data_IF_517617102864
#
_entry.id   IF_517617102864
#
_cell.length_a   1.000
_cell.length_b   1.000
_cell.length_c   1.000
_cell.angle_alpha   90.00
_cell.angle_beta   90.00
_cell.angle_gamma   90.00
#
_symmetry.space_group_name_H-M   'P 1'
#
loop_
_entity.id
_entity.type
_entity.pdbx_description
1 polymer ?
#
# COMPACT_ATOMS: atom_id res chain seq x y z
N UNK A 1 8.49 -20.61 12.45
CA UNK A 1 9.64 -20.11 12.76
C UNK A 1 10.73 -21.14 12.00
N UNK A 2 10.38 -22.37 12.58
CA UNK A 2 11.28 -23.61 12.19
C UNK A 2 11.49 -23.54 10.77
N UNK A 3 10.36 -23.35 10.14
CA UNK A 3 10.65 -24.06 8.57
C UNK A 3 10.66 -22.69 7.53
N UNK A 4 10.09 -21.95 8.19
CA UNK A 4 10.54 -20.38 7.20
C UNK A 4 11.84 -19.87 7.42
N UNK A 5 12.59 -19.75 8.64
CA UNK A 5 13.84 -19.11 9.02
C UNK A 5 13.08 -17.68 9.21
N UNK A 6 13.88 -16.43 9.65
CA UNK A 6 13.73 -15.51 9.69
C UNK A 6 13.26 -14.28 9.09
N UNK A 7 12.67 -13.24 9.08
CA UNK A 7 13.00 -12.54 8.01
C UNK A 7 14.43 -11.84 7.28
N UNK A 8 14.11 -11.56 6.27
CA UNK A 8 15.38 -11.59 5.11
C UNK A 8 16.03 -9.79 5.63
N UNK A 9 17.08 -9.89 5.67
CA UNK A 9 17.61 -8.86 6.58
C UNK A 9 18.04 -7.97 5.30
N UNK A 10 18.02 -8.65 4.16
CA UNK A 10 18.17 -7.32 3.14
C UNK A 10 17.06 -7.38 2.50
N UNK A 11 15.51 -6.96 3.08
CA UNK A 11 14.87 -5.51 3.15
C UNK A 11 14.56 -4.62 4.22
N UNK A 12 15.81 -3.08 3.92
CA UNK A 12 15.22 -2.03 4.50
C UNK A 12 14.51 -1.57 5.17
N UNK A 13 12.94 -1.68 4.29
CA UNK A 13 12.10 -1.27 4.68
C UNK A 13 11.20 -1.73 3.56
N UNK A 14 9.83 -2.43 4.21
CA UNK A 14 8.96 -3.40 3.51
C UNK A 14 9.39 -4.32 2.76
N UNK A 15 8.21 -4.71 2.40
CA UNK A 15 8.41 -6.56 1.67
C UNK A 15 9.35 -7.47 2.67
N UNK A 16 9.90 -7.48 3.73
CA UNK A 16 10.20 -8.11 4.44
C UNK A 16 9.08 -9.00 5.05
N UNK A 17 7.97 -8.80 5.07
CA UNK A 17 6.70 -9.79 6.11
C UNK A 17 6.59 -10.11 4.72
N UNK A 18 6.08 -9.70 3.38
CA UNK A 18 5.35 -10.19 2.58
C UNK A 18 6.20 -11.57 1.94
N UNK A 19 7.62 -11.07 1.88
CA UNK A 19 8.64 -12.11 1.66
C UNK A 19 8.60 -13.89 2.33
N UNK A 20 8.34 -13.21 3.90
CA UNK A 20 8.37 -14.15 4.62
C UNK A 20 7.12 -15.18 4.94
N UNK A 21 5.53 -14.04 4.12
CA UNK A 21 4.52 -14.64 4.44
C UNK A 21 3.96 -15.64 3.29
N UNK A 22 5.14 -15.51 1.84
CA UNK A 22 5.54 -16.21 0.58
C UNK A 22 6.10 -17.38 1.06
N UNK A 23 7.50 -17.52 1.91
CA UNK A 23 7.98 -18.40 2.27
C UNK A 23 6.76 -19.53 3.41
N UNK A 24 6.24 -19.10 4.01
CA UNK A 24 5.29 -19.67 4.99
C UNK A 24 4.57 -20.32 4.38
N UNK A 25 3.84 -19.82 3.22
CA UNK A 25 3.08 -20.08 2.25
C UNK A 25 3.71 -21.47 1.44
N UNK A 26 4.71 -21.31 0.95
CA UNK A 26 5.59 -22.42 0.29
C UNK A 26 5.99 -23.57 1.29
N UNK A 27 6.18 -23.23 1.91
CA UNK A 27 6.30 -24.28 3.59
C UNK A 27 4.87 -24.88 3.51
N UNK A 28 3.89 -24.41 2.81
CA UNK A 28 2.53 -25.23 3.49
C UNK A 28 2.24 -25.08 4.82
N UNK A 29 2.69 -23.92 5.70
CA UNK A 29 1.68 -23.11 6.70
C UNK A 29 0.43 -22.88 6.61
N UNK A 30 -0.47 -23.21 6.96
CA UNK A 30 -1.58 -22.45 6.65
C UNK A 30 -1.74 -20.86 7.55
N UNK A 31 -2.09 -19.91 6.68
CA UNK A 31 -2.40 -18.41 7.72
C UNK A 31 -4.28 -18.14 7.59
N UNK A 32 -4.06 -18.14 9.03
CA UNK A 32 -5.48 -17.96 9.71
C UNK A 32 -5.60 -16.73 10.65
N UNK A 33 -7.00 -16.02 9.91
CA UNK A 33 -7.48 -14.64 10.13
C UNK A 33 -8.25 -15.34 11.48
N UNK A 34 -7.99 -14.54 12.84
CA UNK A 34 -8.60 -14.86 14.24
C UNK A 34 -9.35 -13.06 14.49
N UNK A 35 -10.81 -13.04 14.17
CA UNK A 35 -11.15 -11.43 14.39
C UNK A 35 -10.99 -11.70 15.89
N UNK A 36 -11.17 -12.48 16.63
CA UNK A 36 -11.04 -11.97 18.40
C UNK A 36 -9.66 -11.36 18.78
N UNK A 37 -9.06 -11.77 17.86
CA UNK A 37 -7.13 -11.17 18.56
C UNK A 37 -7.18 -9.82 17.45
N UNK A 38 -7.50 -8.77 18.74
CA UNK A 38 -7.35 -7.50 18.57
C UNK A 38 -5.89 -6.92 18.44
N UNK A 39 -5.66 -6.17 17.79
CA UNK A 39 -4.76 -4.87 17.41
C UNK A 39 -4.53 -3.39 16.73
N UNK A 40 -4.25 -3.20 17.72
CA UNK A 40 -4.21 -1.19 17.36
C UNK A 40 -3.13 -0.73 16.57
N UNK A 41 -3.24 -0.36 15.55
CA UNK A 41 -2.08 0.05 14.44
C UNK A 41 -2.41 1.72 14.56
N UNK A 42 -1.81 2.30 15.91
CA UNK A 42 -1.84 3.94 15.83
C UNK A 42 -0.61 4.19 14.81
N UNK A 43 -1.08 4.59 13.69
CA UNK A 43 -0.52 5.09 12.48
C UNK A 43 0.88 5.61 12.71
N UNK A 44 2.10 5.09 11.92
CA UNK A 44 3.27 5.98 12.17
C UNK A 44 3.65 6.43 10.99
N UNK A 45 4.76 7.91 11.41
CA UNK A 45 4.91 8.86 10.15
C UNK A 45 5.90 8.44 10.01
N UNK A 46 6.67 7.49 10.65
CA UNK A 46 8.16 6.89 10.46
C UNK A 46 8.96 7.25 9.58
N UNK A 47 8.11 6.94 8.23
CA UNK A 47 8.64 6.93 6.97
C UNK A 47 8.66 8.47 5.92
N UNK A 48 7.79 8.98 6.96
CA UNK A 48 7.38 10.34 6.34
C UNK A 48 8.80 10.97 6.67
N UNK A 49 8.76 10.70 8.10
CA UNK A 49 10.63 11.55 8.26
C UNK A 49 11.97 10.99 8.21
N UNK A 50 11.81 9.85 7.89
CA UNK A 50 13.56 9.59 7.16
C UNK A 50 13.56 9.34 5.67
N UNK A 51 14.55 10.48 5.70
CA UNK A 51 14.55 10.81 3.71
C UNK A 51 15.19 10.08 2.91
N UNK A 52 15.77 8.66 3.55
CA UNK A 52 15.90 7.54 3.09
C UNK A 52 15.02 6.55 2.48
N UNK A 53 14.02 6.71 3.23
CA UNK A 53 12.57 5.91 3.20
C UNK A 53 12.56 4.95 1.73
N UNK A 54 12.14 6.42 0.79
CA UNK A 54 12.02 6.38 -0.44
C UNK A 54 13.10 5.32 -1.05
N UNK A 55 14.42 5.34 -0.95
CA UNK A 55 15.59 4.77 -1.29
C UNK A 55 15.41 3.36 -1.28
N UNK A 56 15.44 3.10 0.27
CA UNK A 56 14.93 1.65 1.03
C UNK A 56 13.74 1.40 0.64
N UNK A 57 12.22 1.92 0.60
CA UNK A 57 11.54 1.17 -0.23
C UNK A 57 12.07 0.42 -2.06
N UNK A 58 12.40 1.19 -2.73
CA UNK A 58 12.30 0.95 -3.95
C UNK A 58 13.62 -0.38 -3.78
N UNK A 59 14.40 -0.16 -3.08
CA UNK A 59 15.42 -1.47 -3.17
C UNK A 59 15.07 -2.88 -2.54
N UNK A 60 14.22 -2.44 -1.39
CA UNK A 60 12.97 -3.92 -1.34
C UNK A 60 12.21 -4.23 -1.82
N UNK A 61 11.89 -3.01 -2.77
CA UNK A 61 10.49 -3.19 -3.64
C UNK A 61 11.23 -4.33 -5.12
N UNK A 62 12.80 -3.81 -5.31
CA UNK A 62 13.41 -4.63 -6.26
C UNK A 62 13.82 -5.95 -6.20
N UNK A 63 14.62 -6.04 -4.91
CA UNK A 63 15.10 -7.36 -4.57
C UNK A 63 13.41 -8.38 -4.21
N UNK A 64 12.60 -7.81 -4.06
CA UNK A 64 11.38 -8.70 -3.67
C UNK A 64 10.62 -9.41 -4.88
N UNK A 65 10.90 -8.27 -6.05
CA UNK A 65 10.25 -8.84 -7.60
C UNK A 65 11.79 -9.65 -8.15
N UNK A 66 12.60 -9.54 -8.17
CA UNK A 66 13.62 -10.26 -8.70
C UNK A 66 13.49 -11.33 -7.85
N UNK A 67 13.20 -11.55 -6.81
CA UNK A 67 13.10 -13.31 -6.10
C UNK A 67 11.43 -13.92 -6.70
N UNK A 68 10.64 -13.60 -6.71
CA UNK A 68 9.58 -13.84 -6.71
C UNK A 68 8.92 -13.68 -8.34
N UNK A 69 8.91 -12.79 -9.19
CA UNK A 69 8.77 -12.57 -10.25
C UNK A 69 9.97 -12.67 -11.37
N UNK A 70 11.16 -12.84 -10.99
CA UNK A 70 12.54 -12.80 -11.39
C UNK A 70 12.92 -11.99 -12.26
N UNK A 71 14.59 -11.70 -12.54
CA UNK A 71 15.21 -10.46 -12.73
C UNK A 71 14.35 -9.84 -14.23
N UNK A 72 14.36 -10.53 -14.92
CA UNK A 72 13.46 -10.43 -16.28
C UNK A 72 12.34 -9.49 -16.45
N UNK A 73 11.09 -9.65 -15.03
CA UNK A 73 10.06 -9.47 -15.07
C UNK A 73 10.43 -7.99 -14.12
N UNK A 74 11.52 -7.81 -13.51
CA UNK A 74 11.32 -6.77 -12.63
C UNK A 74 12.33 -5.86 -13.54
N UNK A 75 13.16 -5.89 -14.55
CA UNK A 75 13.51 -4.96 -15.88
C UNK A 75 12.86 -4.59 -16.54
N UNK A 76 11.48 -5.75 -17.07
CA UNK A 76 10.50 -4.92 -17.46
C UNK A 76 9.04 -4.02 -17.59
N UNK A 77 9.28 -4.21 -15.96
CA UNK A 77 8.41 -3.33 -15.00
C UNK A 77 9.01 -1.67 -14.76
N UNK A 78 10.10 -1.74 -14.65
CA UNK A 78 11.11 -0.75 -14.53
C UNK A 78 11.05 -0.32 -15.66
N UNK A 79 11.40 -0.90 -16.98
CA UNK A 79 11.37 -0.24 -18.11
C UNK A 79 9.99 0.43 -18.74
N UNK A 80 9.26 -0.36 -18.04
CA UNK A 80 7.60 0.33 -18.68
C UNK A 80 7.54 1.07 -17.72
N UNK A 81 7.76 1.39 -16.27
CA UNK A 81 7.34 2.54 -15.42
C UNK A 81 7.88 4.16 -16.07
N UNK A 82 9.24 3.93 -16.93
CA UNK A 82 10.09 5.02 -16.96
C UNK A 82 9.39 5.94 -18.15
N UNK A 83 8.04 5.16 -18.92
CA UNK A 83 7.51 5.78 -19.53
C UNK A 83 5.93 5.89 -19.44
N UNK A 84 6.07 5.78 -18.30
CA UNK A 84 4.54 6.52 -17.75
C UNK A 84 4.77 7.99 -17.26
N UNK A 85 3.79 8.29 -17.26
CA UNK A 85 4.02 10.11 -16.64
C UNK A 85 4.27 9.85 -15.41
N UNK A 86 5.41 10.86 -15.00
CA UNK A 86 5.56 10.98 -13.42
C UNK A 86 4.44 11.49 -13.05
N UNK A 87 3.61 10.56 -11.44
CA UNK A 87 2.72 11.27 -10.87
C UNK A 87 2.54 12.85 -10.77
N UNK A 88 1.36 13.24 -11.29
CA UNK A 88 2.10 14.69 -10.74
C UNK A 88 2.00 14.96 -8.87
N UNK A 89 2.88 15.67 -8.43
CA UNK A 89 2.19 15.85 -7.17
C UNK A 89 0.69 16.32 -7.23
N UNK A 90 -0.09 16.12 -6.18
CA UNK A 90 -1.69 16.26 -6.33
C UNK A 90 -1.45 17.93 -4.93
N UNK A 91 -1.16 18.59 -5.79
CA UNK A 91 -1.60 19.81 -4.26
C UNK A 91 -2.90 20.32 -4.26
N UNK A 92 -4.04 20.08 -4.62
CA UNK A 92 -5.39 20.19 -4.54
C UNK A 92 -5.70 19.71 -3.12
N UNK A 93 -5.61 20.65 -1.75
CA UNK A 93 -5.99 20.26 -0.93
C UNK A 93 -7.02 20.03 -0.50
N UNK A 94 -7.65 19.11 -0.11
CA UNK A 94 -9.50 18.71 0.22
C UNK A 94 -9.74 20.02 1.01
N UNK A 95 -11.14 20.87 0.78
CA UNK A 95 -11.57 21.69 1.14
C UNK A 95 -11.81 21.81 2.53
N UNK A 96 -11.14 22.94 3.34
CA UNK A 96 -11.25 22.49 4.92
C UNK A 96 -12.55 23.07 5.05
N UNK A 97 -13.40 23.94 4.31
CA UNK A 97 -14.65 23.99 4.69
C UNK A 97 -15.93 23.17 4.30
N UNK A 98 -15.60 21.61 4.27
CA UNK A 98 -16.44 20.56 3.97
C UNK A 98 -16.98 20.51 2.59
N UNK A 99 -18.16 19.65 2.51
CA UNK A 99 -18.81 19.89 1.21
C UNK A 99 -19.92 20.11 1.09
N UNK A 100 -20.59 21.27 0.64
CA UNK A 100 -22.51 20.96 0.76
C UNK A 100 -22.88 19.95 -0.53
N UNK A 101 -23.52 18.92 0.31
CA UNK A 101 -24.37 18.27 -0.45
C UNK A 101 -25.45 18.40 -0.15
N UNK A 102 -26.59 19.69 0.34
CA UNK A 102 -27.98 19.66 0.62
C UNK A 102 -28.67 19.85 -0.65
N UNK A 103 -28.04 20.29 -2.39
CA UNK A 103 -28.87 20.20 -3.20
C UNK A 103 -28.51 18.94 -4.29
N UNK A 104 -27.96 18.09 -3.25
CA UNK A 104 -27.53 16.51 -4.41
C UNK A 104 -29.09 15.90 -4.12
N UNK A 105 -29.25 14.51 -5.09
CA UNK A 105 -30.23 13.50 -4.82
C UNK A 105 -29.74 12.76 -4.03
N UNK A 106 -30.98 12.16 -3.05
CA UNK A 106 -30.16 10.91 -1.81
C UNK A 106 -30.95 10.33 -2.29
N UNK A 107 -30.31 8.58 -1.47
CA UNK A 107 -29.12 8.47 -0.96
C UNK A 107 -27.81 8.68 -1.81
N UNK A 108 -26.65 9.27 -1.31
CA UNK A 108 -25.65 9.72 -2.14
C UNK A 108 -24.67 9.16 -1.54
N UNK A 109 -23.69 8.54 -2.95
CA UNK A 109 -22.44 7.90 -2.43
C UNK A 109 -21.41 8.61 -2.73
N UNK A 110 -20.45 9.00 -1.48
CA UNK A 110 -19.11 9.99 -1.28
C UNK A 110 -17.73 9.11 -1.71
N UNK A 111 -17.52 9.21 -2.52
CA UNK A 111 -15.97 8.57 -2.55
C UNK A 111 -15.07 9.55 -2.53
N UNK A 112 -14.20 9.64 -1.31
CA UNK A 112 -12.46 10.16 -1.23
C UNK A 112 -11.62 9.58 -1.23
N UNK A 113 -10.55 9.95 -2.60
CA UNK A 113 -9.74 9.30 -2.74
C UNK A 113 -7.75 10.21 -2.83
N UNK A 114 -7.28 10.05 -2.00
CA UNK A 114 -5.42 10.86 -1.96
C UNK A 114 -5.00 10.63 -3.06
N UNK A 115 -5.92 10.12 -3.93
CA UNK A 115 -5.09 9.83 -5.23
C UNK A 115 -6.08 10.16 -6.52
N UNK A 116 -5.76 10.56 -7.52
CA UNK A 116 -6.18 11.11 -8.40
C UNK A 116 -6.88 9.77 -9.74
N UNK A 117 -6.44 8.56 -9.43
CA UNK A 117 -6.86 7.35 -10.29
C UNK A 117 -8.15 6.93 -9.26
N UNK A 118 -8.68 7.58 -8.21
CA UNK A 118 -9.00 6.99 -7.76
C UNK A 118 -9.24 5.85 -6.27
N UNK A 119 -8.09 5.25 -6.45
CA UNK A 119 -7.66 4.34 -5.23
C UNK A 119 -6.10 4.47 -5.09
N UNK A 120 -6.10 4.19 -3.30
CA UNK A 120 -6.96 3.57 -2.72
C UNK A 120 -8.41 4.89 -2.48
N UNK A 121 -9.34 4.52 -2.00
CA UNK A 121 -10.45 5.40 -1.67
C UNK A 121 -11.44 4.87 -0.39
N UNK A 122 -11.87 5.65 0.33
CA UNK A 122 -12.89 5.18 1.40
C UNK A 122 -14.27 6.02 0.78
N UNK A 123 -15.31 5.22 0.73
CA UNK A 123 -16.85 5.47 0.32
C UNK A 123 -17.42 5.35 1.21
N UNK A 124 -19.04 6.01 1.74
CA UNK A 124 -19.88 6.07 2.06
C UNK A 124 -21.15 5.97 1.67
N UNK A 125 -22.17 5.67 1.57
CA UNK A 125 -23.35 6.35 1.44
C UNK A 125 -24.07 6.95 2.58
N UNK A 126 -24.58 7.89 2.20
CA UNK A 126 -25.22 9.05 3.04
C UNK A 126 -27.15 8.50 2.75
N UNK A 127 -27.52 8.62 3.93
CA UNK A 127 -28.89 8.75 4.05
C UNK A 127 -29.41 10.46 3.63
N UNK A 128 -30.58 10.59 3.56
CA UNK A 128 -31.03 12.45 3.19
C UNK A 128 -30.92 12.98 4.65
N UNK A 129 -30.02 14.02 5.07
CA UNK A 129 -30.06 14.23 6.26
C UNK A 129 -31.51 14.42 7.16
#
# INVERSE_FOLDING_TARGET
WERAGPFDPGYPLYFEETDWLLRVRRAGCPAWYVPAAEAVHLHGRSAVAEPRSGRWFEESARRFRERWYGAWFADLLEGAGRRLPRRAELREESPAAGLDLAGLPFPLWIEISPNPAGFPAAAERLAAP
#
